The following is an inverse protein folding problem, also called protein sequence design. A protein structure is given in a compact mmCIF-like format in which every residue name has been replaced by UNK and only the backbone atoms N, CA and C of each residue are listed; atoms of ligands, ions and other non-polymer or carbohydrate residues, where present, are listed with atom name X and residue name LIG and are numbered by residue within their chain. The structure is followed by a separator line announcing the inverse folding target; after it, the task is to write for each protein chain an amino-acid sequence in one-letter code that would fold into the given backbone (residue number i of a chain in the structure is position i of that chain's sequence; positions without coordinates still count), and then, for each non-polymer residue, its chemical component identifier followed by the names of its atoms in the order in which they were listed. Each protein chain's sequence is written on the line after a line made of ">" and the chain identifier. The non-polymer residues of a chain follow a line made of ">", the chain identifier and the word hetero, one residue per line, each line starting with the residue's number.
data_IF_222657193798
#
_entry.id   IF_222657193798
#
_cell.length_a   1.000
_cell.length_b   1.000
_cell.length_c   1.000
_cell.angle_alpha   90.00
_cell.angle_beta   90.00
_cell.angle_gamma   90.00
#
_symmetry.space_group_name_H-M   'P 1'
#
loop_
_entity.id
_entity.type
_entity.pdbx_description
1 polymer ?
#
# COMPACT_ATOMS: atom_id res chain seq x y z
N UNK A 1 26.44 21.57 -1.12
CA UNK A 1 25.59 22.69 -1.17
C UNK A 1 24.68 21.82 -2.09
N UNK A 2 24.31 22.02 -3.41
CA UNK A 2 23.89 21.30 -4.23
C UNK A 2 23.07 19.91 -3.95
N UNK A 3 24.21 18.87 -3.80
CA UNK A 3 23.10 17.72 -3.18
C UNK A 3 22.52 17.63 -1.51
N UNK A 4 22.76 18.48 -1.21
CA UNK A 4 21.78 19.12 0.35
C UNK A 4 20.53 19.30 0.09
N UNK A 5 20.57 20.68 -0.37
CA UNK A 5 19.95 21.17 -1.46
C UNK A 5 18.42 19.84 -1.86
N UNK A 6 19.11 19.33 -2.62
CA UNK A 6 18.16 18.27 -3.47
C UNK A 6 17.97 17.29 -2.59
N UNK A 7 18.59 16.67 -1.35
CA UNK A 7 17.93 15.86 -0.87
C UNK A 7 16.74 16.50 0.22
N UNK A 8 16.86 17.26 0.69
CA UNK A 8 15.84 18.03 1.65
C UNK A 8 14.88 18.26 0.86
N UNK A 9 15.10 18.72 -0.41
CA UNK A 9 13.67 18.72 -1.71
C UNK A 9 13.29 17.94 -1.86
N UNK A 10 14.11 16.67 -2.44
CA UNK A 10 13.88 14.73 -1.75
C UNK A 10 12.74 14.81 -0.39
N UNK A 11 13.29 14.89 0.15
CA UNK A 11 12.48 14.93 1.74
C UNK A 11 11.51 15.35 2.05
N UNK A 12 11.22 16.50 1.19
CA UNK A 12 10.16 17.47 1.92
C UNK A 12 9.47 16.78 0.54
N UNK A 13 9.73 16.85 -0.86
CA UNK A 13 8.34 16.18 -1.94
C UNK A 13 7.92 14.94 -1.32
N UNK A 14 8.88 13.93 -0.84
CA UNK A 14 8.12 12.65 -0.14
C UNK A 14 7.33 12.45 0.87
N UNK A 15 7.33 13.55 1.74
CA UNK A 15 6.67 13.31 3.15
C UNK A 15 5.23 13.89 3.18
N UNK A 16 4.46 13.92 1.41
CA UNK A 16 3.38 14.58 1.38
C UNK A 16 2.49 12.55 0.04
N UNK A 17 3.57 11.66 0.03
CA UNK A 17 3.18 11.26 -0.69
C UNK A 17 2.98 9.40 -1.08
N UNK A 18 2.72 8.83 0.02
CA UNK A 18 2.63 7.60 0.06
C UNK A 18 0.92 6.55 0.37
N UNK A 19 1.51 5.89 -1.01
CA UNK A 19 -0.11 5.00 -1.57
C UNK A 19 -0.20 4.15 -0.26
N UNK A 20 -1.13 3.49 -0.50
CA UNK A 20 -2.31 2.28 0.30
C UNK A 20 -1.26 1.21 -0.37
N UNK A 21 -0.22 0.49 0.40
CA UNK A 21 0.53 -0.69 0.31
C UNK A 21 -0.21 -2.19 0.25
N UNK A 22 -0.73 -2.54 1.21
CA UNK A 22 -1.43 -3.22 1.18
C UNK A 22 -2.05 -4.34 0.42
N UNK A 23 -1.68 -5.56 -0.15
CA UNK A 23 -2.49 -6.14 -1.06
C UNK A 23 -3.53 -6.50 -0.83
N UNK A 24 -5.01 -5.83 -1.99
CA UNK A 24 -6.17 -6.54 -1.44
C UNK A 24 -6.81 -7.69 -1.14
N UNK A 25 -6.32 -8.16 0.09
CA UNK A 25 -6.87 -9.57 0.50
C UNK A 25 -8.31 -10.31 0.49
N UNK A 26 -8.53 -11.40 0.13
CA UNK A 26 -10.24 -11.47 0.09
C UNK A 26 -10.41 -12.80 1.33
N UNK A 27 -10.47 -11.64 2.34
CA UNK A 27 -10.41 -12.13 3.61
C UNK A 27 -12.01 -12.71 3.72
N UNK A 28 -12.72 -14.16 4.40
CA UNK A 28 -14.00 -14.32 4.99
C UNK A 28 -13.99 -13.56 6.13
N UNK A 29 -15.46 -13.58 6.41
CA UNK A 29 -15.66 -12.94 8.49
C UNK A 29 -15.22 -13.26 9.24
N UNK A 30 -15.05 -13.07 9.99
CA UNK A 30 -13.78 -12.77 11.14
C UNK A 30 -12.26 -13.42 11.11
N UNK A 31 -12.37 -13.58 9.49
CA UNK A 31 -10.71 -13.86 9.48
C UNK A 31 -9.96 -12.07 9.76
N UNK A 32 -8.53 -12.78 10.11
CA UNK A 32 -7.48 -11.59 10.65
C UNK A 32 -5.81 -12.30 9.37
N UNK A 33 -5.69 -11.02 8.91
CA UNK A 33 -4.17 -11.10 7.58
C UNK A 33 -3.83 -10.49 8.94
N UNK A 34 -2.86 -10.51 9.06
CA UNK A 34 -1.04 -9.98 8.61
C UNK A 34 -0.48 -10.12 7.93
N UNK A 35 0.89 -8.81 7.28
CA UNK A 35 1.54 -8.70 6.21
C UNK A 35 2.76 -8.04 6.25
N UNK A 36 3.90 -8.44 5.69
CA UNK A 36 4.69 -7.32 5.39
C UNK A 36 4.91 -7.32 3.56
N UNK A 37 5.41 -6.48 3.42
CA UNK A 37 5.56 -5.97 1.63
C UNK A 37 6.57 -4.73 1.66
N UNK A 38 7.94 -5.32 1.14
CA UNK A 38 9.11 -4.50 0.61
C UNK A 38 8.83 -3.84 -1.00
N UNK A 39 8.73 -2.69 -0.99
CA UNK A 39 9.28 -1.86 -1.89
C UNK A 39 10.51 -1.52 -2.69
N UNK A 40 11.23 -1.80 -3.97
CA UNK A 40 12.10 -1.02 -4.58
C UNK A 40 11.51 0.35 -5.33
N UNK A 41 11.32 1.34 -5.25
CA UNK A 41 10.79 2.54 -5.70
C UNK A 41 11.57 3.36 -6.15
N UNK A 42 11.38 3.73 -7.60
CA UNK A 42 12.08 4.68 -8.38
C UNK A 42 11.73 5.76 -8.97
N UNK A 43 11.97 7.73 -8.08
CA UNK A 43 11.47 8.45 -8.46
C UNK A 43 12.45 9.59 -9.36
N UNK A 44 12.11 9.34 -10.48
CA UNK A 44 13.57 9.82 -11.94
C UNK A 44 14.42 9.62 -11.22
N UNK A 45 15.68 9.76 -10.62
CA UNK A 45 16.96 9.39 -10.56
C UNK A 45 17.39 9.15 -8.79
N UNK A 46 16.39 9.22 -8.41
CA UNK A 46 16.47 8.51 -6.88
C UNK A 46 15.71 6.93 -6.53
N UNK A 47 16.78 6.36 -5.89
CA UNK A 47 16.23 5.09 -5.37
C UNK A 47 15.73 5.01 -3.62
N UNK A 48 14.45 4.54 -3.50
CA UNK A 48 14.18 4.70 -2.44
C UNK A 48 13.71 3.06 -2.22
N UNK A 49 13.11 2.64 -0.84
CA UNK A 49 12.96 1.62 -0.35
C UNK A 49 11.59 1.61 0.28
N UNK A 50 10.18 1.21 0.50
CA UNK A 50 9.36 1.21 1.20
C UNK A 50 9.01 -0.23 1.89
N UNK A 51 9.08 -0.57 2.95
CA UNK A 51 8.49 -1.68 4.29
C UNK A 51 7.19 -1.26 4.63
N UNK A 52 6.62 -1.84 4.40
CA UNK A 52 5.23 -1.87 5.04
C UNK A 52 4.89 -2.86 6.05
N UNK A 53 3.88 -2.65 7.04
CA UNK A 53 3.30 -4.02 7.82
C UNK A 53 1.84 -3.14 7.84
N UNK A 54 1.10 -4.64 7.96
CA UNK A 54 -0.31 -4.47 7.82
C UNK A 54 -1.03 -5.26 8.73
N UNK A 55 -2.24 -5.19 9.12
CA UNK A 55 -3.03 -5.65 9.74
C UNK A 55 -4.64 -5.40 9.15
N UNK A 56 -5.48 -6.86 9.09
CA UNK A 56 -6.41 -6.50 8.83
C UNK A 56 -7.25 -7.77 9.19
N UNK A 57 -8.54 -6.95 9.68
CA UNK A 57 -9.72 -7.78 9.95
C UNK A 57 -10.99 -7.55 9.04
N UNK A 58 -12.09 -8.62 8.77
CA UNK A 58 -13.23 -9.00 8.26
C UNK A 58 -14.24 -8.89 9.41
N UNK A 59 -14.51 -7.95 10.26
CA UNK A 59 -15.63 -7.50 10.93
C UNK A 59 -16.84 -8.41 10.52
N UNK A 60 -17.20 -8.40 9.15
CA UNK A 60 -18.33 -9.01 8.40
C UNK A 60 -17.96 -9.46 6.77
N UNK A 61 -18.60 -10.28 6.57
CA UNK A 61 -18.60 -10.70 4.70
C UNK A 61 -18.00 -9.52 3.64
N UNK A 62 -18.49 -8.27 4.04
CA UNK A 62 -18.39 -6.96 3.26
C UNK A 62 -17.38 -6.10 4.19
N UNK A 63 -17.61 -5.95 5.29
CA UNK A 63 -16.61 -4.98 5.64
C UNK A 63 -15.37 -5.56 6.51
N UNK A 64 -14.12 -4.73 5.92
CA UNK A 64 -12.55 -5.00 6.25
C UNK A 64 -11.63 -3.48 6.88
N UNK A 65 -11.88 -4.10 8.32
CA UNK A 65 -10.91 -2.96 9.10
C UNK A 65 -9.71 -3.62 8.73
N UNK A 66 -8.45 -2.20 8.25
CA UNK A 66 -7.37 -2.07 8.40
C UNK A 66 -6.32 -1.43 8.79
N UNK A 67 -5.37 -1.12 9.44
CA UNK A 67 -4.09 -0.56 9.62
C UNK A 67 -2.58 -1.34 8.81
N UNK A 68 -2.23 0.07 8.95
CA UNK A 68 -0.96 -0.26 7.73
C UNK A 68 0.16 0.68 8.12
N UNK A 69 1.58 0.41 8.85
CA UNK A 69 2.47 1.22 8.95
C UNK A 69 3.40 1.29 7.24
N UNK A 70 4.02 2.29 6.95
CA UNK A 70 4.87 2.59 5.74
C UNK A 70 6.15 3.34 6.45
N UNK A 71 7.20 2.62 6.21
CA UNK A 71 8.47 3.25 6.44
C UNK A 71 9.34 3.30 5.53
N UNK A 72 9.83 5.07 4.75
CA UNK A 72 10.61 5.02 3.92
C UNK A 72 11.47 5.15 4.08
N UNK A 73 12.71 5.13 3.39
CA UNK A 73 14.18 5.01 3.61
C UNK A 73 14.55 4.82 1.77
N UNK A 74 16.08 5.86 2.03
CA UNK A 74 17.04 6.00 1.18
C UNK A 74 18.48 5.87 1.72
N UNK A 75 19.40 6.26 1.78
CA UNK A 75 20.50 6.17 2.56
C UNK A 75 20.11 6.30 3.93
N UNK A 76 18.96 6.54 4.45
CA UNK A 76 18.63 6.24 6.04
C UNK A 76 17.43 6.67 5.97
N UNK A 77 16.37 6.51 7.31
CA UNK A 77 15.18 6.37 7.23
C UNK A 77 14.65 7.87 6.78
N UNK A 78 13.61 8.10 6.01
CA UNK A 78 13.11 9.61 5.54
C UNK A 78 11.81 9.69 6.23
N UNK A 79 10.71 9.13 6.12
CA UNK A 79 9.42 9.37 7.46
C UNK A 79 8.94 8.03 7.02
N UNK A 80 7.81 8.29 8.24
CA UNK A 80 6.55 7.18 8.29
C UNK A 80 5.42 7.56 8.05
N UNK A 81 4.79 6.87 8.09
CA UNK A 81 3.02 6.52 7.80
C UNK A 81 2.50 5.43 8.16
N UNK A 82 0.99 6.10 8.76
CA UNK A 82 0.36 5.15 9.42
C UNK A 82 -0.93 5.39 9.01
N UNK A 83 -1.55 4.22 7.96
CA UNK A 83 -2.80 4.55 7.67
C UNK A 83 -3.89 3.46 8.17
N UNK A 84 -5.27 3.78 8.69
CA UNK A 84 -6.26 3.23 9.08
C UNK A 84 -7.18 3.17 8.27
N UNK A 85 -7.80 2.48 7.80
CA UNK A 85 -9.28 2.39 6.57
C UNK A 85 -10.09 1.10 6.91
N UNK A 86 -11.20 1.35 6.36
CA UNK A 86 -12.14 0.60 6.02
C UNK A 86 -11.95 -0.11 4.19
N UNK A 87 -12.46 -1.44 4.04
CA UNK A 87 -12.61 -1.50 2.65
C UNK A 87 -14.32 -2.22 2.68
N UNK A 88 -14.82 -1.66 1.83
CA UNK A 88 -16.25 -2.44 1.66
C UNK A 88 -16.11 -2.95 0.08
N UNK A 89 -16.89 -4.32 0.36
CA UNK A 89 -17.04 -5.43 -0.80
C UNK A 89 -18.48 -5.05 -1.51
N UNK A 90 -18.40 -4.46 -2.91
CA UNK A 90 -19.28 -4.46 -3.95
C UNK A 90 -19.63 -5.75 -3.77
N UNK A 91 -18.96 -6.57 -4.42
CA UNK A 91 -19.30 -8.19 -4.52
C UNK A 91 -18.02 -8.79 -4.16
N UNK A 92 -17.81 -9.83 -4.62
CA UNK A 92 -16.58 -11.24 -4.55
C UNK A 92 -15.42 -10.44 -5.71
N UNK A 93 -15.20 -9.79 -6.29
CA UNK A 93 -14.40 -9.02 -7.09
C UNK A 93 -13.77 -7.48 -6.65
N UNK A 94 -14.62 -6.67 -6.40
CA UNK A 94 -14.56 -5.44 -6.18
C UNK A 94 -15.13 -4.70 -4.91
N UNK A 95 -14.23 -3.50 -4.57
CA UNK A 95 -14.04 -2.95 -2.96
C UNK A 95 -14.04 -1.79 -3.00
N UNK A 96 -15.12 -0.65 -2.20
CA UNK A 96 -14.34 0.56 -2.15
C UNK A 96 -13.32 0.36 -0.96
N UNK A 97 -12.96 1.68 -1.26
CA UNK A 97 -11.60 1.92 0.35
C UNK A 97 -11.95 3.21 0.60
N UNK A 98 -11.96 3.61 2.13
CA UNK A 98 -12.05 5.11 2.25
C UNK A 98 -10.98 4.87 3.94
N UNK A 99 -9.62 5.68 4.06
CA UNK A 99 -8.87 6.14 4.93
C UNK A 99 -8.91 7.01 5.56
N UNK A 100 -7.83 6.82 6.45
CA UNK A 100 -6.74 8.07 6.83
C UNK A 100 -5.25 8.00 6.95
N UNK A 101 -4.42 8.90 6.57
CA UNK A 101 -3.13 8.50 6.64
C UNK A 101 -2.74 9.67 7.22
N UNK A 102 -1.68 9.31 8.34
CA UNK A 102 -1.08 10.08 9.42
C UNK A 102 0.04 9.84 9.16
N UNK A 103 0.43 10.93 9.31
CA UNK A 103 2.31 11.32 8.45
C UNK A 103 2.95 11.95 9.85
N UNK A 104 3.94 11.13 10.09
CA UNK A 104 5.34 11.29 10.82
C UNK A 104 5.67 13.05 11.18
N UNK A 105 5.64 13.42 10.08
CA UNK A 105 6.16 14.82 9.56
C UNK A 105 4.86 15.66 9.23
N UNK A 106 3.83 15.57 8.88
CA UNK A 106 2.53 16.25 8.07
C UNK A 106 1.23 16.40 9.14
N UNK A 107 0.38 17.07 8.04
CA UNK A 107 -1.03 16.96 8.32
C UNK A 107 -1.19 15.42 8.03
N UNK A 108 -2.13 15.00 8.52
CA UNK A 108 -3.26 14.01 7.88
C UNK A 108 -3.89 13.65 6.59
N UNK A 109 -4.21 13.24 6.44
CA UNK A 109 -4.81 12.79 4.81
C UNK A 109 -5.93 12.06 4.54
N UNK A 110 -7.09 12.33 4.76
CA UNK A 110 -8.38 11.27 3.91
C UNK A 110 -8.04 10.50 2.54
N UNK A 111 -8.22 9.32 2.44
CA UNK A 111 -8.18 8.74 1.34
C UNK A 111 -8.87 7.96 0.63
N UNK A 112 -9.69 7.85 -0.80
CA UNK A 112 -10.88 6.85 -0.78
C UNK A 112 -10.11 6.08 -1.92
N UNK A 113 -11.15 4.95 -2.16
CA UNK A 113 -10.44 4.36 -4.23
C UNK A 113 -11.21 3.20 -4.38
N UNK A 114 -10.81 2.38 -4.82
CA UNK A 114 -11.12 1.33 -5.67
C UNK A 114 -10.11 0.12 -5.57
N UNK A 115 -10.41 -0.93 -5.10
CA UNK A 115 -9.84 -2.61 -4.97
C UNK A 115 -10.47 -3.29 -5.86
N UNK A 116 -9.81 -4.38 -6.42
CA UNK A 116 -10.21 -5.28 -6.88
C UNK A 116 -9.60 -6.74 -6.96
N UNK A 117 -10.46 -8.13 -6.30
CA UNK A 117 -9.37 -9.25 -6.41
C UNK A 117 -9.83 -10.23 -7.31
N UNK A 118 -9.47 -11.13 -7.61
CA UNK A 118 -9.56 -12.13 -8.66
C UNK A 118 -8.76 -13.27 -8.63
N UNK A 119 -9.43 -14.61 -8.97
CA UNK A 119 -8.51 -15.75 -8.61
C UNK A 119 -8.14 -16.11 -10.33
N UNK A 120 -6.58 -16.01 -10.71
CA UNK A 120 -6.09 -16.15 -11.29
C UNK A 120 -6.01 -17.33 -12.21
N UNK A 121 -5.53 -18.88 -11.49
CA UNK A 121 -5.28 -19.84 -11.58
C UNK A 121 -5.61 -20.36 -9.87
N UNK A 122 -5.61 -21.56 -9.95
CA UNK A 122 -6.02 -22.39 -8.77
C UNK A 122 -4.11 -22.25 -7.58
N UNK A 123 -4.78 -21.29 -6.32
CA UNK A 123 -3.45 -20.56 -5.58
C UNK A 123 -2.43 -19.00 -6.22
N UNK A 124 -3.37 -18.49 -6.88
CA UNK A 124 -2.72 -17.54 -7.91
C UNK A 124 -3.86 -16.34 -7.56
N UNK A 125 -4.08 -15.83 -6.59
CA UNK A 125 -4.54 -14.60 -6.78
C UNK A 125 -4.23 -13.06 -7.44
N UNK A 126 -4.97 -12.42 -8.40
CA UNK A 126 -4.75 -10.62 -8.94
C UNK A 126 -5.06 -10.17 -8.28
N UNK A 127 -4.18 -9.39 -7.87
CA UNK A 127 -5.14 -7.68 -6.78
C UNK A 127 -4.84 -6.67 -7.83
N UNK A 128 -5.57 -5.63 -7.86
CA UNK A 128 -5.43 -4.12 -7.94
C UNK A 128 -6.33 -3.27 -7.31
N UNK A 129 -5.77 -1.94 -7.13
CA UNK A 129 -6.05 -0.87 -6.37
C UNK A 129 -6.00 0.41 -7.11
N UNK A 130 -6.58 1.38 -6.63
CA UNK A 130 -6.13 2.77 -6.58
C UNK A 130 -7.13 3.39 -6.11
N UNK A 131 -6.15 4.45 -5.15
CA UNK A 131 -6.69 5.74 -3.99
C UNK A 131 -6.31 6.60 -4.51
N UNK A 132 -6.76 7.86 -4.37
CA UNK A 132 -6.68 8.99 -3.94
C UNK A 132 -7.04 9.77 -2.87
N UNK A 133 -5.87 10.88 -2.58
CA UNK A 133 -6.63 11.89 -1.74
C UNK A 133 -6.37 13.36 -2.49
N UNK A 134 -6.44 14.30 -1.67
CA UNK A 134 -6.28 15.92 -2.04
C UNK A 134 -5.52 16.17 -2.75
N UNK A 135 -4.22 15.59 -2.62
CA UNK A 135 -2.93 15.74 -3.52
C UNK A 135 -2.05 14.92 -3.93
N UNK A 136 -2.74 13.80 -3.80
CA UNK A 136 -1.97 12.66 -4.70
C UNK A 136 -3.03 11.28 -5.34
N UNK A 137 -2.18 10.54 -5.95
CA UNK A 137 -3.11 9.31 -6.53
C UNK A 137 -2.12 8.11 -6.56
N UNK A 138 -2.27 7.03 -6.25
CA UNK A 138 -1.98 5.97 -5.96
C UNK A 138 -2.52 4.80 -6.34
N UNK A 139 -1.63 3.55 -7.48
CA UNK A 139 -2.21 2.98 -7.82
C UNK A 139 -1.19 1.10 -7.91
N UNK A 140 -1.67 0.20 -7.35
CA UNK A 140 -0.85 -0.92 -7.34
C UNK A 140 -1.51 -1.97 -8.09
N UNK A 141 -0.73 -3.20 -8.40
CA UNK A 141 -1.18 -4.11 -9.23
C UNK A 141 -0.40 -5.27 -8.62
N UNK A 142 -1.11 -6.53 -8.43
CA UNK A 142 -0.02 -7.64 -7.91
C UNK A 142 -1.01 -8.88 -7.90
N UNK A 143 -0.10 -10.01 -7.71
CA UNK A 143 -0.38 -11.83 -7.62
C UNK A 143 0.03 -11.71 -6.03
N UNK A 144 -1.23 -12.91 -5.60
CA UNK A 144 -0.41 -13.71 -4.65
C UNK A 144 -0.78 -14.94 -5.06
N UNK A 145 0.41 -15.21 -4.14
CA UNK A 145 0.59 -16.96 -4.33
C UNK A 145 0.42 -17.87 -3.28
N UNK A 146 -0.52 -18.81 -2.80
CA UNK A 146 -1.25 -19.31 -1.93
C UNK A 146 -0.24 -20.35 -1.64
N UNK A 147 0.73 -20.34 -0.67
CA UNK A 147 1.57 -21.54 -0.47
C UNK A 147 0.61 -23.13 0.80
N UNK A 148 0.08 -22.22 1.69
CA UNK A 148 -1.14 -22.87 2.14
C UNK A 148 -2.38 -22.00 2.28
N UNK A 149 -3.35 -22.67 3.23
CA UNK A 149 -4.97 -22.22 3.16
C UNK A 149 -4.52 -21.11 3.50
N UNK A 150 -3.33 -20.62 4.36
CA UNK A 150 -2.81 -19.77 5.52
C UNK A 150 -2.13 -18.69 5.03
N UNK A 151 -1.03 -18.82 4.43
CA UNK A 151 0.42 -18.32 4.19
C UNK A 151 0.40 -18.43 2.55
N UNK A 152 0.34 -16.76 2.20
CA UNK A 152 0.54 -16.57 0.57
C UNK A 152 2.05 -15.72 0.75
N UNK A 153 2.65 -15.37 -0.45
CA UNK A 153 3.89 -14.57 -1.21
C UNK A 153 3.07 -13.46 -1.83
N UNK A 154 3.49 -12.61 -2.11
CA UNK A 154 3.05 -11.30 -2.92
C UNK A 154 4.30 -10.67 -3.88
N UNK A 155 3.41 -10.61 -4.72
CA UNK A 155 4.28 -9.89 -5.92
C UNK A 155 3.80 -8.92 -6.42
N UNK A 156 4.30 -7.65 -6.64
CA UNK A 156 3.24 -6.52 -6.38
C UNK A 156 4.09 -5.27 -7.37
N UNK A 157 3.58 -4.33 -8.18
CA UNK A 157 4.07 -3.35 -9.11
C UNK A 157 2.82 -1.79 -8.26
N UNK A 158 4.33 -1.38 -7.77
CA UNK A 158 2.90 0.08 -7.33
C UNK A 158 4.04 1.44 -7.74
N UNK A 159 2.58 2.34 -7.83
CA UNK A 159 2.87 3.14 -8.32
C UNK A 159 2.29 4.69 -8.10
N UNK A 160 3.01 5.85 -7.79
CA UNK A 160 2.57 6.69 -7.02
C UNK A 160 2.96 8.18 -7.85
N UNK A 161 1.63 8.98 -7.70
CA UNK A 161 1.98 10.46 -8.15
C UNK A 161 1.60 11.37 -7.56
N UNK A 162 1.83 12.41 -6.63
CA UNK A 162 1.58 13.69 -6.12
C UNK A 162 1.63 14.52 -7.48
N UNK A 163 0.52 15.26 -7.30
CA UNK A 163 1.10 17.05 -7.58
C UNK A 163 2.27 18.04 -7.99
N UNK A 164 2.59 18.24 -8.26
CA UNK A 164 3.91 19.15 -8.71
C UNK A 164 5.25 17.56 -8.52
N UNK A 165 5.28 16.73 -8.65
CA UNK A 165 6.63 15.81 -7.81
C UNK A 165 6.46 14.45 -9.34
N UNK A 166 7.88 14.30 -9.55
CA UNK A 166 8.16 12.85 -10.14
C UNK A 166 7.13 11.59 -9.43
N UNK A 167 6.74 11.09 -10.44
CA UNK A 167 6.38 9.69 -10.53
C UNK A 167 7.44 9.31 -9.61
N UNK A 168 6.78 8.23 -8.28
CA UNK A 168 7.41 6.83 -8.11
C UNK A 168 6.76 6.04 -7.97
N UNK A 169 7.25 4.68 -8.79
CA UNK A 169 7.14 3.51 -8.99
C UNK A 169 8.21 2.03 -8.40
N UNK A 170 7.57 1.13 -8.37
CA UNK A 170 8.72 0.05 -8.53
C UNK A 170 7.80 -1.09 -8.17
N UNK A 171 8.69 -2.48 -7.99
CA UNK A 171 8.69 -3.79 -7.62
C UNK A 171 8.30 -3.84 -6.37
N UNK A 172 7.89 -4.86 -6.31
CA UNK A 172 7.69 -5.36 -4.24
C UNK A 172 7.20 -6.58 -4.27
N UNK A 173 7.93 -7.31 -3.10
CA UNK A 173 7.72 -8.53 -2.81
C UNK A 173 7.03 -8.51 -0.90
N UNK A 174 6.32 -9.73 -0.89
CA UNK A 174 5.93 -9.88 0.46
C UNK A 174 5.37 -11.11 1.11
N UNK A 175 4.71 -11.07 2.59
CA UNK A 175 4.28 -12.46 2.79
C UNK A 175 3.04 -11.83 3.35
N UNK A 176 2.10 -12.72 3.55
CA UNK A 176 0.77 -12.91 3.96
C UNK A 176 0.30 -14.19 5.06
N UNK A 177 -0.19 -13.50 5.98
CA UNK A 177 -0.89 -14.91 6.90
C UNK A 177 -1.87 -14.45 7.37
N UNK A 178 -2.83 -15.73 7.05
CA UNK A 178 -4.37 -15.04 6.90
C UNK A 178 -4.76 -16.72 8.60
N UNK A 179 -5.48 -16.25 9.93
CA UNK A 179 -6.05 -16.79 10.29
C UNK A 179 -7.05 -16.33 11.17
#
# INVERSE_FOLDING_TARGET
>A
MKKKVTAVMAATMLAASVGFAAPVNDLQQHETAIGYNHYNLESGSIDMNNDSFYLENALTDKLVLGIERNSYSMSGPLFDTTDIYAQYKLDPTFRLIVGNRNYSDGPNKMFYGVGATTALAPRLDGYASVTASSIATDWQVGAAYKLTSQASLNLGYKSYKEDGLPRADGIGFGVNYTF
#
